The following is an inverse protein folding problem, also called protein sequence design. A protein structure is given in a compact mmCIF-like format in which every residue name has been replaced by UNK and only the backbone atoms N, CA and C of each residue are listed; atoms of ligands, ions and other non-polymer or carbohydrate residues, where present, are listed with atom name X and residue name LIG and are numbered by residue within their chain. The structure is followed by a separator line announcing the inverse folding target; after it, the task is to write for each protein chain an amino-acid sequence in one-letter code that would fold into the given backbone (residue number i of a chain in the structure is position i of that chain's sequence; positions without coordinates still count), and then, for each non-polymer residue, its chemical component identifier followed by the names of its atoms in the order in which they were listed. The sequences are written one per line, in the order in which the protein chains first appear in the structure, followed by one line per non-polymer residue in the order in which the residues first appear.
data_IF_879790403852
#
_entry.id   IF_879790403852
#
_cell.length_a   1.000
_cell.length_b   1.000
_cell.length_c   1.000
_cell.angle_alpha   90.00
_cell.angle_beta   90.00
_cell.angle_gamma   90.00
#
_symmetry.space_group_name_H-M   'P 1'
#
loop_
_entity.id
_entity.type
_entity.pdbx_description
1 polymer ?
2 polymer ?
3 non-polymer ?
4 non-polymer ?
5 non-polymer ?
6 non-polymer ?
7 water ?
#
# COMPACT_ATOMS: atom_id res chain seq x y z
N UNK A 7 -3.62 28.49 9.21
CA UNK A 7 -2.28 28.77 9.73
C UNK A 7 -1.36 27.55 9.61
N UNK A 8 -1.83 26.40 10.07
CA UNK A 8 -1.07 25.16 9.98
C UNK A 8 -1.05 24.65 8.54
N UNK A 9 0.09 24.09 8.12
CA UNK A 9 0.19 23.48 6.82
C UNK A 9 -0.83 22.35 6.66
N UNK A 10 -1.18 22.07 5.41
CA UNK A 10 -2.13 20.99 5.17
C UNK A 10 -1.59 19.65 5.66
N UNK A 11 -0.30 19.40 5.49
CA UNK A 11 0.22 18.11 5.94
C UNK A 11 0.17 18.00 7.47
N UNK A 12 0.41 19.10 8.19
CA UNK A 12 0.22 19.06 9.64
C UNK A 12 -1.24 18.82 9.99
N UNK A 13 -2.17 19.45 9.26
CA UNK A 13 -3.58 19.25 9.55
C UNK A 13 -4.00 17.81 9.30
N UNK A 14 -3.43 17.19 8.26
CA UNK A 14 -3.71 15.79 7.96
C UNK A 14 -3.20 14.90 9.09
N UNK A 15 -1.96 15.14 9.54
CA UNK A 15 -1.42 14.37 10.65
C UNK A 15 -2.27 14.53 11.91
N UNK A 16 -2.70 15.75 12.21
CA UNK A 16 -3.52 15.98 13.40
C UNK A 16 -4.86 15.25 13.27
N UNK A 17 -5.46 15.26 12.07
CA UNK A 17 -6.74 14.60 11.89
C UNK A 17 -6.58 13.09 11.89
N UNK A 18 -5.46 12.58 11.37
CA UNK A 18 -5.19 11.15 11.46
C UNK A 18 -5.06 10.72 12.92
N UNK A 19 -4.46 11.56 13.77
CA UNK A 19 -4.30 11.21 15.17
C UNK A 19 -5.65 11.17 15.88
N UNK A 20 -6.54 12.11 15.55
CA UNK A 20 -7.89 12.09 16.11
C UNK A 20 -8.67 10.87 15.62
N UNK A 21 -8.49 10.50 14.36
CA UNK A 21 -9.27 9.41 13.77
C UNK A 21 -8.83 8.06 14.30
N UNK A 22 -7.52 7.83 14.41
CA UNK A 22 -7.06 6.47 14.69
C UNK A 22 -6.56 6.25 16.12
N UNK A 23 -6.43 7.30 16.93
CA UNK A 23 -6.11 7.24 18.38
C UNK A 23 -5.66 5.88 18.94
N UNK A 44 -16.00 -0.21 15.47
CA UNK A 44 -15.63 1.20 15.35
C UNK A 44 -16.23 2.05 16.46
N UNK A 45 -15.35 2.68 17.24
CA UNK A 45 -15.74 3.52 18.35
C UNK A 45 -16.60 4.70 17.86
N UNK A 46 -17.37 5.32 18.75
CA UNK A 46 -18.16 6.50 18.34
C UNK A 46 -17.26 7.64 17.92
N UNK A 47 -17.69 8.36 16.89
CA UNK A 47 -16.94 9.45 16.30
C UNK A 47 -16.03 9.04 15.17
N UNK A 48 -15.71 7.76 15.05
CA UNK A 48 -14.79 7.31 14.00
C UNK A 48 -15.26 7.67 12.60
N UNK A 49 -16.51 7.40 12.18
CA UNK A 49 -16.86 7.70 10.78
C UNK A 49 -16.78 9.16 10.42
N UNK A 50 -17.25 10.06 11.29
CA UNK A 50 -17.14 11.49 11.00
C UNK A 50 -15.69 11.92 10.89
N UNK A 51 -14.83 11.39 11.77
CA UNK A 51 -13.41 11.76 11.70
C UNK A 51 -12.76 11.19 10.45
N UNK A 52 -13.07 9.94 10.11
CA UNK A 52 -12.52 9.36 8.89
C UNK A 52 -12.95 10.15 7.66
N UNK A 53 -14.21 10.60 7.64
CA UNK A 53 -14.70 11.38 6.52
C UNK A 53 -13.94 12.70 6.40
N UNK A 54 -13.71 13.36 7.53
CA UNK A 54 -12.96 14.61 7.53
C UNK A 54 -11.53 14.38 7.05
N UNK A 55 -10.92 13.26 7.46
CA UNK A 55 -9.58 12.92 7.01
C UNK A 55 -9.56 12.72 5.49
N UNK A 56 -10.54 12.01 4.95
CA UNK A 56 -10.57 11.81 3.50
C UNK A 56 -10.72 13.13 2.78
N UNK A 57 -11.53 14.04 3.34
CA UNK A 57 -11.73 15.33 2.70
C UNK A 57 -10.43 16.14 2.70
N UNK A 58 -9.64 16.05 3.79
CA UNK A 58 -8.35 16.70 3.77
C UNK A 58 -7.43 16.07 2.74
N UNK A 59 -7.39 14.74 2.65
CA UNK A 59 -6.50 14.16 1.65
C UNK A 59 -6.93 14.51 0.23
N UNK A 60 -8.24 14.68 0.02
CA UNK A 60 -8.69 14.99 -1.32
C UNK A 60 -8.10 16.32 -1.78
N UNK A 61 -7.84 17.24 -0.85
CA UNK A 61 -7.28 18.54 -1.20
C UNK A 61 -5.78 18.52 -1.39
N UNK A 62 -5.10 17.48 -0.93
CA UNK A 62 -3.64 17.47 -0.93
C UNK A 62 -3.09 17.42 -2.35
N UNK A 63 -2.08 18.24 -2.62
CA UNK A 63 -1.36 18.19 -3.88
C UNK A 63 0.13 17.94 -3.60
N UNK A 64 0.84 17.47 -4.63
CA UNK A 64 2.28 17.23 -4.50
C UNK A 64 3.01 18.49 -4.03
N UNK A 65 2.60 19.66 -4.52
CA UNK A 65 3.31 20.87 -4.13
C UNK A 65 3.16 21.18 -2.64
N UNK A 66 2.10 20.68 -1.99
CA UNK A 66 1.94 20.87 -0.55
C UNK A 66 3.00 20.11 0.24
N UNK A 67 3.69 19.19 -0.41
CA UNK A 67 4.74 18.40 0.22
C UNK A 67 6.11 18.75 -0.33
N UNK A 68 6.20 19.80 -1.15
CA UNK A 68 7.43 20.21 -1.84
C UNK A 68 8.02 19.07 -2.66
N UNK A 69 7.16 18.25 -3.26
CA UNK A 69 7.59 17.14 -4.11
C UNK A 69 7.28 17.48 -5.56
N UNK A 70 8.31 17.61 -6.36
CA UNK A 70 8.04 17.90 -7.76
C UNK A 70 7.68 16.61 -8.49
N UNK A 71 6.72 16.63 -9.41
CA UNK A 71 6.42 15.40 -10.15
C UNK A 71 7.67 14.90 -10.88
N UNK A 72 7.85 13.59 -10.86
CA UNK A 72 8.97 12.95 -11.54
C UNK A 72 8.47 12.32 -12.82
N UNK A 73 9.23 12.52 -13.89
CA UNK A 73 8.86 11.97 -15.19
C UNK A 73 9.88 10.90 -15.59
N UNK A 74 9.52 10.12 -16.61
CA UNK A 74 10.33 8.95 -16.95
C UNK A 74 11.71 9.36 -17.44
N UNK A 75 12.70 8.49 -17.18
CA UNK A 75 14.04 8.68 -17.71
C UNK A 75 14.24 8.10 -19.10
N UNK A 76 13.40 7.15 -19.51
CA UNK A 76 13.56 6.39 -20.74
C UNK A 76 14.84 5.56 -20.75
N UNK A 77 15.50 5.42 -19.62
CA UNK A 77 16.67 4.58 -19.51
C UNK A 77 16.37 3.37 -18.64
N UNK A 78 17.03 2.23 -18.85
CA UNK A 78 16.82 1.08 -17.98
C UNK A 78 17.22 1.42 -16.54
N UNK A 79 16.63 0.70 -15.59
CA UNK A 79 16.97 0.89 -14.18
C UNK A 79 18.19 0.05 -13.82
N UNK A 80 19.29 0.65 -13.36
CA UNK A 80 20.50 -0.14 -13.05
C UNK A 80 20.26 -1.07 -11.88
N UNK A 81 21.02 -2.16 -11.76
CA UNK A 81 20.73 -3.16 -10.72
C UNK A 81 20.88 -2.64 -9.30
N UNK A 82 21.67 -1.59 -9.10
CA UNK A 82 21.92 -1.12 -7.75
C UNK A 82 20.90 -0.09 -7.27
N UNK A 83 19.96 0.32 -8.13
CA UNK A 83 19.00 1.26 -7.55
C UNK A 83 17.65 0.60 -7.28
N UNK A 84 16.97 0.98 -6.21
CA UNK A 84 15.70 0.33 -5.89
C UNK A 84 14.61 0.79 -6.84
N UNK A 85 13.63 -0.06 -7.12
CA UNK A 85 12.50 0.36 -7.97
C UNK A 85 11.58 1.38 -7.31
N UNK A 86 11.54 1.41 -5.98
CA UNK A 86 10.61 2.25 -5.23
C UNK A 86 11.38 2.90 -4.08
N UNK A 87 11.04 4.15 -3.76
CA UNK A 87 11.59 4.79 -2.56
C UNK A 87 10.44 5.31 -1.70
N UNK A 88 10.79 5.70 -0.48
CA UNK A 88 9.83 6.05 0.55
C UNK A 88 10.32 7.25 1.33
N UNK A 89 9.44 8.24 1.50
CA UNK A 89 9.70 9.40 2.35
C UNK A 89 8.85 9.29 3.60
N UNK A 90 9.49 9.19 4.76
CA UNK A 90 8.74 9.15 5.99
C UNK A 90 8.36 10.56 6.42
N UNK A 91 7.11 10.75 6.80
CA UNK A 91 6.65 12.04 7.32
C UNK A 91 6.41 11.99 8.83
N UNK A 92 5.64 11.00 9.30
CA UNK A 92 5.42 10.92 10.74
C UNK A 92 4.83 9.56 11.07
N UNK A 93 5.03 9.15 12.32
CA UNK A 93 4.31 8.00 12.86
C UNK A 93 4.09 8.18 14.35
N UNK A 94 2.92 7.71 14.80
CA UNK A 94 2.58 7.59 16.21
C UNK A 94 2.29 6.12 16.45
N UNK A 95 1.80 5.82 17.65
CA UNK A 95 1.32 4.46 17.92
C UNK A 95 0.10 4.14 17.08
N UNK A 96 -0.65 5.16 16.65
CA UNK A 96 -1.89 4.97 15.95
C UNK A 96 -1.82 4.92 14.43
N UNK A 97 -0.84 5.58 13.82
CA UNK A 97 -0.77 5.62 12.37
C UNK A 97 0.65 5.96 11.92
N UNK A 98 0.95 5.60 10.69
CA UNK A 98 2.14 6.04 9.99
C UNK A 98 1.73 6.79 8.75
N UNK A 99 2.57 7.75 8.34
CA UNK A 99 2.24 8.71 7.29
C UNK A 99 3.51 8.93 6.47
N UNK A 100 3.43 8.72 5.15
CA UNK A 100 4.59 8.90 4.29
C UNK A 100 4.19 8.86 2.84
N UNK A 101 5.21 8.87 1.96
CA UNK A 101 5.00 8.92 0.51
C UNK A 101 5.82 7.82 -0.11
N UNK A 102 5.20 7.02 -0.99
CA UNK A 102 5.92 6.09 -1.85
C UNK A 102 6.09 6.68 -3.24
N UNK A 103 7.28 6.52 -3.80
CA UNK A 103 7.62 7.04 -5.12
C UNK A 103 8.05 5.86 -5.99
N UNK A 104 7.24 5.57 -7.01
CA UNK A 104 7.45 4.43 -7.89
C UNK A 104 8.12 4.90 -9.17
N UNK A 105 9.19 4.21 -9.57
CA UNK A 105 9.80 4.54 -10.85
C UNK A 105 8.98 3.92 -12.00
N UNK A 106 9.31 4.31 -13.24
CA UNK A 106 8.56 3.79 -14.38
C UNK A 106 8.56 2.27 -14.39
N UNK A 107 7.39 1.70 -14.66
CA UNK A 107 7.28 0.26 -14.82
C UNK A 107 7.44 -0.54 -13.56
N UNK A 108 7.42 0.08 -12.39
CA UNK A 108 7.57 -0.65 -11.14
C UNK A 108 6.22 -0.82 -10.46
N UNK A 109 6.21 -1.70 -9.45
CA UNK A 109 5.02 -1.96 -8.67
C UNK A 109 5.42 -2.11 -7.21
N UNK A 110 4.43 -1.92 -6.34
CA UNK A 110 4.46 -2.54 -5.01
C UNK A 110 3.65 -3.83 -5.12
N UNK A 111 4.29 -5.00 -5.04
CA UNK A 111 3.55 -6.24 -5.30
C UNK A 111 2.46 -6.51 -4.28
N UNK A 112 1.52 -7.35 -4.71
CA UNK A 112 0.36 -7.72 -3.91
C UNK A 112 0.74 -8.09 -2.48
N UNK A 113 0.10 -7.44 -1.50
CA UNK A 113 0.44 -7.64 -0.10
C UNK A 113 -0.78 -7.32 0.75
N UNK A 114 -0.73 -7.71 2.02
CA UNK A 114 -1.86 -7.51 2.94
C UNK A 114 -1.51 -6.50 4.02
N UNK A 115 -2.51 -6.19 4.86
CA UNK A 115 -2.37 -5.21 5.95
C UNK A 115 -3.14 -5.74 7.15
N UNK A 116 -2.58 -6.73 7.86
CA UNK A 116 -3.37 -7.46 8.85
C UNK A 116 -3.88 -6.57 9.98
N UNK A 117 -5.20 -6.55 10.15
CA UNK A 117 -5.82 -5.81 11.23
C UNK A 117 -5.65 -4.32 11.12
N UNK A 118 -5.62 -3.78 9.89
CA UNK A 118 -5.03 -2.47 9.66
C UNK A 118 -5.99 -1.74 8.73
N UNK A 119 -6.13 -0.43 8.92
CA UNK A 119 -6.77 0.46 7.97
C UNK A 119 -5.67 1.17 7.16
N UNK A 120 -6.00 1.57 5.94
CA UNK A 120 -5.05 2.25 5.08
C UNK A 120 -5.74 3.22 4.15
N UNK A 121 -5.09 4.34 3.90
CA UNK A 121 -5.57 5.30 2.93
C UNK A 121 -4.43 5.61 1.98
N UNK A 122 -4.79 5.94 0.76
CA UNK A 122 -3.80 6.27 -0.27
C UNK A 122 -4.31 7.44 -1.11
N UNK A 123 -3.44 8.43 -1.37
CA UNK A 123 -3.81 9.55 -2.23
C UNK A 123 -2.71 9.77 -3.25
N UNK A 124 -3.05 9.66 -4.54
CA UNK A 124 -2.05 9.82 -5.59
C UNK A 124 -1.62 11.29 -5.67
N UNK A 125 -0.30 11.51 -5.73
CA UNK A 125 0.27 12.85 -5.83
C UNK A 125 0.65 13.24 -7.25
N UNK A 126 1.19 12.31 -8.04
CA UNK A 126 1.42 12.57 -9.45
C UNK A 126 1.44 11.21 -10.14
N UNK A 127 1.28 11.25 -11.45
CA UNK A 127 1.31 10.01 -12.21
C UNK A 127 -0.02 9.28 -12.10
N UNK A 128 0.00 8.04 -12.59
CA UNK A 128 -1.17 7.17 -12.60
C UNK A 128 -0.77 5.84 -11.99
N UNK A 129 -1.58 5.31 -11.08
CA UNK A 129 -1.35 3.96 -10.57
C UNK A 129 -2.57 3.11 -10.85
N UNK A 130 -2.32 1.83 -11.07
CA UNK A 130 -3.37 0.81 -11.11
C UNK A 130 -3.37 0.11 -9.77
N UNK A 131 -4.50 0.09 -9.10
CA UNK A 131 -4.62 -0.56 -7.80
C UNK A 131 -5.56 -1.74 -7.96
N UNK A 132 -5.07 -2.95 -7.72
CA UNK A 132 -5.90 -4.14 -7.70
C UNK A 132 -6.19 -4.50 -6.25
N UNK A 133 -7.46 -4.72 -5.94
CA UNK A 133 -7.94 -4.84 -4.56
C UNK A 133 -8.55 -6.21 -4.36
N UNK A 134 -8.10 -6.95 -3.34
CA UNK A 134 -8.61 -8.30 -3.12
C UNK A 134 -8.72 -8.59 -1.64
N UNK A 135 -9.32 -9.74 -1.33
CA UNK A 135 -9.40 -10.20 0.04
C UNK A 135 -9.25 -11.71 0.06
N UNK A 136 -8.68 -12.22 1.15
CA UNK A 136 -8.72 -13.65 1.40
C UNK A 136 -10.11 -14.04 1.85
N UNK A 137 -10.55 -15.23 1.45
CA UNK A 137 -11.91 -15.66 1.76
C UNK A 137 -11.91 -16.40 3.08
N UNK A 145 -10.74 -22.73 5.90
CA UNK A 145 -10.44 -22.32 4.52
C UNK A 145 -10.54 -23.49 3.53
N UNK A 146 -11.13 -23.23 2.37
CA UNK A 146 -11.38 -24.30 1.41
C UNK A 146 -10.08 -24.80 0.78
N UNK A 147 -10.01 -26.10 0.57
CA UNK A 147 -8.88 -26.71 -0.09
C UNK A 147 -8.99 -26.57 -1.61
N UNK A 148 -7.84 -26.46 -2.24
CA UNK A 148 -7.77 -26.51 -3.70
C UNK A 148 -8.38 -27.83 -4.18
N UNK A 149 -9.33 -27.79 -5.13
CA UNK A 149 -9.84 -29.05 -5.71
C UNK A 149 -8.73 -29.82 -6.37
N UNK A 150 -8.73 -31.15 -6.26
CA UNK A 150 -7.57 -31.92 -6.72
C UNK A 150 -7.26 -31.73 -8.19
N UNK A 151 -8.29 -31.61 -9.04
CA UNK A 151 -8.06 -31.47 -10.48
C UNK A 151 -7.54 -30.10 -10.87
N UNK A 152 -7.60 -29.13 -9.96
CA UNK A 152 -7.25 -27.75 -10.31
C UNK A 152 -5.79 -27.64 -10.73
N UNK A 153 -5.56 -26.75 -11.70
CA UNK A 153 -4.36 -26.64 -12.51
C UNK A 153 -4.06 -25.16 -12.68
N UNK A 154 -2.78 -24.76 -12.59
CA UNK A 154 -2.38 -23.38 -12.85
C UNK A 154 -1.26 -23.33 -13.86
N UNK A 155 -1.04 -22.14 -14.43
CA UNK A 155 0.04 -21.92 -15.40
C UNK A 155 0.76 -20.63 -15.02
N UNK A 156 2.06 -20.67 -14.72
CA UNK A 156 2.92 -21.87 -14.59
C UNK A 156 2.47 -22.79 -13.47
N UNK A 157 2.77 -24.07 -13.64
CA UNK A 157 2.36 -25.06 -12.63
C UNK A 157 3.06 -24.84 -11.30
N UNK A 158 2.39 -25.27 -10.23
CA UNK A 158 2.86 -25.12 -8.86
C UNK A 158 3.63 -26.35 -8.41
N UNK A 159 4.54 -26.14 -7.47
CA UNK A 159 5.17 -27.24 -6.75
C UNK A 159 4.18 -27.83 -5.74
N UNK A 160 4.40 -29.08 -5.32
CA UNK A 160 3.44 -29.71 -4.38
C UNK A 160 3.24 -28.92 -3.11
N UNK A 161 4.30 -28.35 -2.55
CA UNK A 161 4.13 -27.57 -1.33
C UNK A 161 3.28 -26.33 -1.59
N UNK A 162 3.37 -25.77 -2.79
CA UNK A 162 2.55 -24.60 -3.13
C UNK A 162 1.08 -25.00 -3.34
N UNK A 163 0.83 -26.16 -3.95
CA UNK A 163 -0.54 -26.62 -4.07
C UNK A 163 -1.20 -26.77 -2.71
N UNK A 164 -0.43 -27.16 -1.69
CA UNK A 164 -1.02 -27.34 -0.38
C UNK A 164 -1.34 -26.00 0.26
N UNK A 165 -0.59 -24.95 -0.11
CA UNK A 165 -0.67 -23.66 0.55
C UNK A 165 -1.66 -22.69 -0.11
N UNK A 166 -2.09 -22.96 -1.33
CA UNK A 166 -2.98 -22.06 -2.06
C UNK A 166 -4.31 -21.89 -1.32
N UNK A 167 -4.80 -20.65 -1.25
CA UNK A 167 -6.04 -20.36 -0.52
C UNK A 167 -6.96 -19.51 -1.39
N UNK A 168 -8.28 -19.62 -1.20
CA UNK A 168 -9.20 -18.84 -2.04
C UNK A 168 -9.22 -17.37 -1.67
N UNK A 169 -9.42 -16.54 -2.68
CA UNK A 169 -9.56 -15.10 -2.47
C UNK A 169 -10.65 -14.56 -3.37
N UNK A 170 -10.95 -13.28 -3.21
CA UNK A 170 -11.88 -12.59 -4.10
C UNK A 170 -11.18 -11.35 -4.64
N UNK A 171 -11.20 -11.19 -5.96
CA UNK A 171 -10.72 -9.98 -6.60
C UNK A 171 -11.90 -9.01 -6.72
N UNK A 172 -11.77 -7.85 -6.08
CA UNK A 172 -12.89 -6.92 -5.95
C UNK A 172 -12.86 -5.77 -6.93
N UNK A 173 -11.67 -5.28 -7.30
CA UNK A 173 -11.60 -4.15 -8.23
C UNK A 173 -10.18 -4.02 -8.77
N UNK A 174 -10.09 -3.40 -9.93
CA UNK A 174 -8.80 -3.07 -10.53
C UNK A 174 -9.06 -1.84 -11.40
N UNK A 175 -8.63 -0.68 -10.92
CA UNK A 175 -8.87 0.57 -11.62
C UNK A 175 -7.63 1.43 -11.55
N UNK A 176 -7.62 2.48 -12.36
CA UNK A 176 -6.52 3.44 -12.39
C UNK A 176 -6.92 4.69 -11.60
N UNK A 177 -5.95 5.25 -10.87
CA UNK A 177 -6.18 6.43 -10.05
C UNK A 177 -5.12 7.48 -10.36
N UNK A 178 -5.52 8.75 -10.37
CA UNK A 178 -4.62 9.90 -10.48
C UNK A 178 -4.83 10.85 -9.31
N UNK A 179 -4.10 11.98 -9.33
CA UNK A 179 -4.28 12.98 -8.29
C UNK A 179 -5.69 13.53 -8.26
N UNK A 180 -6.45 13.37 -9.34
CA UNK A 180 -7.83 13.85 -9.38
C UNK A 180 -8.80 12.86 -8.80
N UNK A 181 -8.39 11.61 -8.61
CA UNK A 181 -9.22 10.66 -7.90
C UNK A 181 -9.23 11.00 -6.41
N UNK A 182 -10.24 10.50 -5.71
CA UNK A 182 -10.23 10.62 -4.27
C UNK A 182 -9.20 9.67 -3.66
N UNK A 183 -9.08 9.71 -2.33
CA UNK A 183 -8.29 8.69 -1.66
C UNK A 183 -8.92 7.31 -1.82
N UNK A 184 -8.05 6.30 -1.78
CA UNK A 184 -8.44 4.91 -1.73
C UNK A 184 -8.24 4.39 -0.32
N UNK A 185 -9.23 3.66 0.16
CA UNK A 185 -9.32 3.19 1.54
C UNK A 185 -9.23 1.67 1.53
N UNK A 186 -8.58 1.12 2.55
CA UNK A 186 -8.69 -0.30 2.82
C UNK A 186 -8.90 -0.49 4.31
N UNK A 187 -9.49 -1.61 4.69
CA UNK A 187 -9.80 -1.89 6.08
C UNK A 187 -9.35 -3.29 6.43
N UNK A 188 -9.42 -3.68 7.71
CA UNK A 188 -9.02 -5.04 8.07
C UNK A 188 -9.81 -6.11 7.34
N UNK A 189 -11.06 -5.83 6.95
CA UNK A 189 -11.94 -6.86 6.43
C UNK A 189 -12.26 -6.73 4.94
N UNK A 190 -11.85 -5.64 4.29
CA UNK A 190 -12.24 -5.44 2.90
C UNK A 190 -11.16 -4.70 2.13
N UNK A 191 -10.84 -5.19 0.92
CA UNK A 191 -9.75 -4.65 0.11
C UNK A 191 -8.43 -4.70 0.86
N UNK A 192 -8.28 -5.68 1.75
CA UNK A 192 -7.10 -5.68 2.61
C UNK A 192 -5.84 -6.08 1.86
N UNK A 193 -5.97 -6.76 0.73
CA UNK A 193 -4.83 -7.07 -0.13
C UNK A 193 -4.84 -6.12 -1.31
N UNK A 194 -3.70 -5.48 -1.59
CA UNK A 194 -3.66 -4.71 -2.83
C UNK A 194 -2.28 -4.76 -3.48
N UNK A 195 -2.30 -4.48 -4.79
CA UNK A 195 -1.11 -4.32 -5.60
C UNK A 195 -1.19 -2.97 -6.29
N UNK A 196 -0.08 -2.25 -6.34
CA UNK A 196 -0.04 -0.89 -6.89
C UNK A 196 0.99 -0.87 -8.01
N UNK A 197 0.54 -0.60 -9.23
CA UNK A 197 1.42 -0.55 -10.41
C UNK A 197 1.52 0.88 -10.93
N UNK A 198 2.75 1.36 -11.19
CA UNK A 198 2.90 2.65 -11.86
C UNK A 198 2.53 2.52 -13.34
N UNK A 199 1.63 3.38 -13.83
CA UNK A 199 1.08 3.26 -15.18
C UNK A 199 1.66 4.36 -16.05
N UNK A 200 2.25 3.97 -17.17
CA UNK A 200 2.87 4.87 -18.16
C UNK A 200 3.73 5.95 -17.50
N UNK A 201 4.61 5.52 -16.61
CA UNK A 201 5.62 6.40 -16.08
C UNK A 201 5.64 6.38 -14.57
N UNK A 202 6.52 7.19 -13.97
CA UNK A 202 6.61 7.22 -12.50
C UNK A 202 5.32 7.73 -11.88
N UNK A 203 5.15 7.40 -10.61
CA UNK A 203 3.98 7.84 -9.87
C UNK A 203 4.34 7.91 -8.40
N UNK A 204 3.58 8.68 -7.63
CA UNK A 204 3.83 8.72 -6.21
C UNK A 204 2.50 8.90 -5.49
N UNK A 205 2.43 8.41 -4.26
CA UNK A 205 1.22 8.56 -3.46
C UNK A 205 1.56 8.72 -1.99
N UNK A 206 0.69 9.44 -1.30
CA UNK A 206 0.76 9.56 0.15
C UNK A 206 -0.06 8.43 0.76
N UNK A 207 0.50 7.76 1.76
CA UNK A 207 -0.16 6.65 2.42
C UNK A 207 -0.31 6.94 3.90
N UNK A 208 -1.44 6.55 4.45
CA UNK A 208 -1.68 6.52 5.88
C UNK A 208 -2.03 5.10 6.24
N UNK A 209 -1.37 4.57 7.27
CA UNK A 209 -1.57 3.18 7.68
C UNK A 209 -1.85 3.19 9.16
N UNK A 210 -2.91 2.50 9.59
CA UNK A 210 -3.37 2.60 10.97
C UNK A 210 -3.91 1.28 11.49
N UNK A 211 -3.26 0.68 12.50
CA UNK A 211 -1.96 1.07 13.08
C UNK A 211 -0.85 0.78 12.09
N UNK A 212 0.37 1.21 12.33
CA UNK A 212 1.49 0.81 11.46
C UNK A 212 1.73 -0.68 11.57
N UNK A 213 2.50 -1.21 10.62
CA UNK A 213 2.95 -2.59 10.76
C UNK A 213 3.77 -2.72 12.03
N UNK A 214 3.72 -3.90 12.63
CA UNK A 214 4.49 -4.17 13.86
C UNK A 214 4.82 -5.65 13.86
N UNK A 215 5.92 -6.05 13.22
CA UNK A 215 6.24 -7.48 13.12
C UNK A 215 6.38 -8.17 14.46
N UNK A 216 6.91 -7.47 15.46
CA UNK A 216 7.05 -8.07 16.77
C UNK A 216 5.72 -8.32 17.46
N UNK A 217 4.62 -7.71 16.97
CA UNK A 217 3.32 -7.83 17.59
C UNK A 217 2.33 -8.56 16.69
N UNK A 218 2.82 -9.30 15.71
CA UNK A 218 1.97 -10.08 14.84
C UNK A 218 1.36 -9.38 13.66
N UNK A 219 1.79 -8.15 13.36
CA UNK A 219 1.25 -7.39 12.23
C UNK A 219 2.37 -7.18 11.23
N UNK A 220 2.57 -8.14 10.34
CA UNK A 220 3.59 -8.02 9.32
C UNK A 220 2.96 -7.89 7.93
N UNK A 221 3.81 -7.58 6.96
CA UNK A 221 3.41 -7.41 5.58
C UNK A 221 3.73 -8.71 4.84
N UNK A 222 2.68 -9.42 4.42
CA UNK A 222 2.82 -10.65 3.65
C UNK A 222 2.51 -10.39 2.18
N UNK A 223 3.30 -10.99 1.29
CA UNK A 223 3.13 -10.86 -0.15
C UNK A 223 2.44 -12.09 -0.69
N UNK A 224 1.73 -11.90 -1.81
CA UNK A 224 0.94 -12.97 -2.41
C UNK A 224 1.09 -12.95 -3.92
N UNK A 225 0.88 -14.12 -4.52
CA UNK A 225 0.68 -14.29 -5.95
C UNK A 225 -0.79 -14.63 -6.19
N UNK A 226 -1.42 -14.00 -7.18
CA UNK A 226 -2.73 -14.44 -7.65
C UNK A 226 -2.51 -15.39 -8.82
N UNK A 227 -3.14 -16.55 -8.77
CA UNK A 227 -2.83 -17.64 -9.68
C UNK A 227 -3.82 -17.78 -10.83
N UNK A 228 -3.30 -18.07 -12.02
CA UNK A 228 -4.11 -18.16 -13.22
C UNK A 228 -4.43 -19.61 -13.54
N UNK A 229 -5.67 -20.06 -13.35
CA UNK A 229 -6.01 -21.48 -13.61
C UNK A 229 -5.88 -21.87 -15.07
N UNK A 230 -5.90 -23.17 -15.30
CA UNK A 230 -5.96 -23.75 -16.64
C UNK A 230 -7.22 -24.59 -16.79
N UNK A 241 -16.83 -9.36 -15.02
CA UNK A 241 -15.66 -9.97 -14.39
C UNK A 241 -15.66 -9.78 -12.88
N UNK A 242 -15.75 -8.53 -12.43
CA UNK A 242 -15.53 -8.33 -11.01
C UNK A 242 -16.85 -8.10 -10.28
N UNK A 243 -16.96 -8.60 -9.04
CA UNK A 243 -15.95 -9.34 -8.27
C UNK A 243 -15.92 -10.83 -8.59
N UNK A 244 -14.73 -11.43 -8.71
CA UNK A 244 -14.62 -12.83 -9.05
C UNK A 244 -13.65 -13.53 -8.11
N UNK A 245 -13.82 -14.85 -7.98
CA UNK A 245 -12.99 -15.64 -7.09
C UNK A 245 -11.65 -15.95 -7.75
N UNK A 246 -10.58 -15.82 -6.97
CA UNK A 246 -9.23 -16.14 -7.42
C UNK A 246 -8.58 -17.07 -6.41
N UNK A 247 -7.37 -17.51 -6.73
CA UNK A 247 -6.55 -18.29 -5.83
C UNK A 247 -5.29 -17.52 -5.50
N UNK A 248 -4.91 -17.56 -4.22
CA UNK A 248 -3.82 -16.77 -3.67
C UNK A 248 -2.77 -17.68 -3.07
N UNK A 249 -1.51 -17.32 -3.27
CA UNK A 249 -0.39 -18.06 -2.73
C UNK A 249 0.52 -17.07 -2.02
N UNK A 250 0.70 -17.23 -0.72
CA UNK A 250 1.67 -16.38 -0.03
C UNK A 250 3.08 -16.71 -0.49
N UNK A 251 3.90 -15.68 -0.64
CA UNK A 251 5.18 -15.81 -1.31
C UNK A 251 6.17 -14.87 -0.62
N UNK A 252 7.46 -15.17 -0.66
CA UNK A 252 8.44 -14.20 -0.14
C UNK A 252 8.43 -12.91 -0.94
N UNK A 253 8.96 -11.84 -0.33
CA UNK A 253 9.17 -10.61 -1.05
C UNK A 253 9.98 -10.88 -2.32
N UNK A 254 9.48 -10.37 -3.46
CA UNK A 254 10.12 -10.63 -4.74
C UNK A 254 11.58 -10.17 -4.75
N UNK A 255 12.42 -10.89 -5.48
CA UNK A 255 13.83 -10.49 -5.57
C UNK A 255 14.00 -9.13 -6.22
N UNK A 256 13.13 -8.77 -7.15
CA UNK A 256 13.31 -7.49 -7.84
C UNK A 256 12.54 -6.35 -7.20
N UNK A 257 11.92 -6.56 -6.04
CA UNK A 257 11.24 -5.49 -5.33
C UNK A 257 11.95 -5.18 -4.01
N UNK A 258 12.35 -3.93 -3.84
CA UNK A 258 12.64 -3.44 -2.50
C UNK A 258 12.47 -1.94 -2.54
N UNK A 259 12.45 -1.35 -1.35
CA UNK A 259 12.16 0.07 -1.19
C UNK A 259 13.21 0.68 -0.28
N UNK A 260 13.78 1.83 -0.67
CA UNK A 260 14.79 2.50 0.15
C UNK A 260 14.24 3.86 0.54
N UNK A 261 14.65 4.36 1.71
CA UNK A 261 14.22 5.69 2.12
C UNK A 261 14.92 6.79 1.34
N UNK A 262 14.25 7.92 1.20
CA UNK A 262 14.88 9.14 0.73
C UNK A 262 14.32 10.31 1.54
N UNK A 263 15.02 11.44 1.58
CA UNK A 263 14.57 12.54 2.45
C UNK A 263 13.23 13.10 2.02
N UNK A 264 12.41 13.45 3.01
CA UNK A 264 11.13 14.12 2.80
C UNK A 264 11.36 15.63 2.75
N UNK A 265 11.03 16.31 1.66
CA UNK A 265 11.37 17.74 1.53
C UNK A 265 10.33 18.74 2.02
N UNK A 266 9.17 18.28 2.47
CA UNK A 266 8.05 19.17 2.72
C UNK A 266 8.01 19.70 4.13
N UNK A 267 6.94 20.44 4.43
CA UNK A 267 6.76 20.95 5.78
C UNK A 267 6.68 19.81 6.78
N UNK A 268 7.33 20.00 7.92
CA UNK A 268 7.42 18.91 8.88
C UNK A 268 6.19 18.86 9.77
N UNK A 269 5.91 17.68 10.28
CA UNK A 269 4.88 17.50 11.30
C UNK A 269 5.53 17.65 12.67
N UNK A 270 4.97 18.53 13.50
CA UNK A 270 5.48 18.88 14.81
C UNK A 270 4.57 18.32 15.91
N UNK A 271 5.14 17.81 17.01
CA UNK A 271 4.33 17.38 18.16
C UNK A 271 3.61 18.56 18.80
C UNK B 1 20.37 -7.70 2.91
N UNK B 2 19.38 -7.12 3.55
CA UNK B 2 19.26 -7.16 5.02
C UNK B 2 17.79 -6.92 5.35
N UNK B 3 17.35 -7.36 6.53
CA UNK B 3 15.96 -7.18 6.94
C UNK B 3 15.87 -6.01 7.91
N UNK B 4 14.95 -5.09 7.63
CA UNK B 4 14.60 -4.00 8.54
C UNK B 4 13.11 -4.05 8.88
N UNK B 5 12.81 -3.84 10.14
CA UNK B 5 11.42 -3.78 10.60
C UNK B 5 10.95 -2.34 10.41
N UNK B 6 10.02 -2.14 9.48
CA UNK B 6 9.56 -0.80 9.13
C UNK B 6 8.10 -0.62 9.52
N UNK B 7 7.72 0.63 9.75
CA UNK B 7 6.33 0.95 10.02
C UNK B 7 5.46 0.81 8.77
N UNK B 8 6.08 0.98 7.60
CA UNK B 8 5.33 1.16 6.36
C UNK B 8 5.32 -0.07 5.48
N UNK B 9 6.26 -1.00 5.65
CA UNK B 9 6.20 -2.24 4.91
C UNK B 9 6.55 -3.44 5.78
N UNK B 10 6.42 -3.30 7.10
CA UNK B 10 6.69 -4.47 7.95
C UNK B 10 8.13 -4.93 7.82
N UNK B 11 8.33 -6.26 7.97
CA UNK B 11 9.68 -6.84 7.86
C UNK B 11 10.12 -6.79 6.41
N UNK B 12 10.99 -5.85 6.08
CA UNK B 12 11.28 -5.55 4.68
C UNK B 12 12.72 -5.90 4.35
N UNK B 13 12.93 -6.62 3.25
CA UNK B 13 14.29 -6.89 2.78
C UNK B 13 14.75 -5.69 1.94
N UNK B 14 15.64 -4.87 2.51
CA UNK B 14 15.94 -3.58 1.90
C UNK B 14 17.18 -3.67 1.03
N UNK B 15 17.08 -4.55 0.04
CA UNK B 15 18.15 -4.81 -0.90
C UNK B 15 17.66 -5.71 -2.03
N UNK B 16 18.47 -5.70 -3.20
X LIG C 1 1.39 0.48 1.83
X LIG C 1 2.00 -0.19 0.60
X LIG C 1 1.10 -0.47 2.99
X LIG C 1 0.10 1.21 1.49
X LIG C 1 2.38 1.44 2.28
X LIG C 1 1.03 -0.31 -0.41
X LIG C 1 1.62 -1.75 2.72
X LIG C 1 -0.99 0.33 1.60
X LIG D 1 12.38 21.81 -3.03
X LIG D 1 12.03 20.44 -2.95
X LIG D 1 13.03 22.24 -1.67
X LIG D 1 14.08 23.15 -1.85
X LIG D 1 11.88 22.83 -0.83
X LIG D 1 11.93 22.17 0.40
X LIG E 1 -11.36 0.88 -4.30
X LIG E 1 -12.33 -0.05 -4.71
X LIG E 1 -11.56 1.08 -2.77
X LIG E 1 -11.08 -0.01 -2.06
X LIG E 1 -10.81 2.38 -2.43
X LIG E 1 -11.56 3.08 -1.45
X LIG F 1 9.08 -4.30 -8.45
X LIG F 1 8.86 -2.92 -8.34
X LIG F 1 9.18 -4.60 -9.97
X LIG F 1 8.04 -4.16 -10.64
X LIG F 1 10.45 -3.84 -10.43
X LIG F 1 10.50 -3.94 -11.82
X LIG G 1 -19.60 12.83 8.35
X LIG G 1 -18.94 14.40 7.81
X LIG G 1 -18.51 15.44 7.44
X LIG H 1 20.59 6.11 -15.51
X LIG H 1 20.72 4.50 -16.30
X LIG H 1 20.77 3.43 -16.80
X LIG I 1 -12.14 -16.97 6.32
X LIG I 1 -13.61 -18.00 6.11
X LIG I 1 -14.56 -18.67 5.96
X LIG J 1 -0.63 -26.46 -10.50
X LIG J 1 -0.13 -28.01 -11.27
X LIG J 1 0.28 -28.99 -11.74
X LIG K 1 3.88 22.45 9.42
X LIG K 1 2.83 23.62 10.32
X LIG K 1 2.15 24.41 10.88
X LIG L 1 -15.25 -9.25 12.01
X LIG L 1 -16.38 -8.09 11.21
X LIG L 1 -17.13 -7.33 10.69
X LIG M 1 -8.23 -10.40 3.52
X LIG M 1 -9.55 -10.10 4.72
X LIG M 1 -10.40 -9.90 5.52
X LIG N 1 4.32 -7.69 22.22
X LIG N 1 5.22 -9.22 21.93
X LIG N 1 5.81 -10.23 21.71
X LIG O 1 5.67 -22.01 -9.54
X LIG O 1 7.26 -22.58 -8.90
X LIG O 1 8.28 -22.98 -8.46
X LIG P 1 -0.20 -1.47 1.06
X LIG Q 1 18.89 -11.06 1.54
X LIG Q 1 18.40 -10.92 3.26
X LIG Q 1 18.08 -10.80 4.39
#
# INVERSE_FOLDING_TARGET
SMPRDNMASLIQRIARQASLTFRGSGGGRGASDRDAASGPEAPMQPGFPENLSKLKSLLTQLRAEDLNIAPRKATLQPLPPNLPPVTYMHIYETDGFSLGVFLLKSGTSIPLHDHPGMHGMLKVLYGTVRISCMDKLDAGGGQRPRALPPEQQFEPPLQPREREAVRPGVLRSRAEYTEASGPCILTPHRDNLHQIDAVEGPAAFLDILAPPYDPDDGRDCHYYRVLEPVRPKEASSSASDLPREVWLLETPQADDFWCEGEPYPGPKVFP
XYIVKTFWLGSHRQCX
TRS C C1 C2 C3 N O1 O2 O3
GOL C1 O1 C2 O2 C3 O3
GOL C1 O1 C2 O2 C3 O3
GOL C1 O1 C2 O2 C3 O3
SCN S C N
SCN S C N
SCN S C N
SCN S C N
SCN S C N
SCN S C N
SCN S C N
SCN S C N
SCN S C N
CO CO
SCN S C N
#
